data_IF_185472896349
#
_entry.id   IF_185472896349
#
_cell.length_a   1.000
_cell.length_b   1.000
_cell.length_c   1.000
_cell.angle_alpha   90.00
_cell.angle_beta   90.00
_cell.angle_gamma   90.00
#
_symmetry.space_group_name_H-M   'P 1'
#
loop_
_entity.id
_entity.type
_entity.pdbx_description
1 polymer ?
#
# COMPACT_ATOMS: atom_id res chain seq x y z
N UNK A 1 -8.72 -6.86 -20.45
CA UNK A 1 -8.44 -6.67 -19.23
C UNK A 1 -8.20 -5.15 -19.03
N UNK A 2 -8.95 -4.47 -19.88
CA UNK A 2 -8.91 -3.01 -19.63
C UNK A 2 -9.11 -2.29 -17.92
N UNK A 3 -8.12 -1.89 -17.47
CA UNK A 3 -7.77 -0.99 -16.43
C UNK A 3 -7.41 -2.02 -15.03
N UNK A 4 -7.24 -2.44 -14.94
CA UNK A 4 -6.82 -3.41 -13.17
C UNK A 4 -5.85 -2.92 -12.88
N UNK A 5 -4.59 -2.58 -13.22
CA UNK A 5 -3.45 -2.19 -13.02
C UNK A 5 -3.40 -0.55 -12.87
N UNK A 6 -4.26 -0.15 -13.72
CA UNK A 6 -4.81 1.53 -13.55
C UNK A 6 -5.96 1.92 -12.14
N UNK A 7 -6.93 1.22 -11.63
CA UNK A 7 -7.49 1.18 -11.04
C UNK A 7 -6.16 0.64 -9.57
N UNK A 8 -5.32 -0.46 -9.61
CA UNK A 8 -4.25 0.07 -8.41
C UNK A 8 -3.40 1.33 -8.54
N UNK A 9 -2.71 1.58 -9.93
CA UNK A 9 -1.74 2.78 -9.93
C UNK A 9 -2.94 4.06 -9.27
N UNK A 10 -3.89 4.38 -9.63
CA UNK A 10 -5.11 5.39 -9.11
C UNK A 10 -5.27 5.69 -7.77
N UNK A 11 -5.25 4.19 -7.64
CA UNK A 11 -5.99 4.30 -5.90
C UNK A 11 -4.52 4.09 -4.88
N UNK A 12 -3.35 3.77 -5.09
CA UNK A 12 -2.03 3.90 -4.25
C UNK A 12 -1.83 5.14 -4.54
N UNK A 13 -1.90 6.00 -5.85
CA UNK A 13 -1.58 7.51 -6.31
C UNK A 13 -2.81 8.36 -5.07
N UNK A 14 -4.04 8.04 -4.61
CA UNK A 14 -4.65 8.53 -3.84
C UNK A 14 -4.33 8.38 -2.54
N UNK A 15 -4.04 7.67 -1.77
CA UNK A 15 -3.73 7.28 -1.06
C UNK A 15 -2.11 7.85 -0.79
N UNK A 16 -1.24 7.73 -1.32
CA UNK A 16 0.01 8.62 -1.35
C UNK A 16 -0.15 9.84 -1.07
N UNK A 17 -1.31 10.41 -1.88
CA UNK A 17 -1.42 12.29 -1.99
C UNK A 17 -2.04 12.71 -0.59
N UNK A 18 -2.79 12.23 0.13
CA UNK A 18 -3.35 12.40 1.09
C UNK A 18 -3.58 13.77 1.63
N UNK A 19 -4.68 14.23 0.59
CA UNK A 19 -5.60 15.78 0.37
C UNK A 19 -5.89 16.03 1.65
N UNK A 20 -5.01 16.60 2.59
CA UNK A 20 -5.78 17.55 3.39
C UNK A 20 -6.28 19.40 3.19
N UNK A 21 -7.32 19.54 2.91
CA UNK A 21 -7.57 20.96 2.83
C UNK A 21 -7.89 21.50 4.37
N UNK A 22 -6.64 21.99 4.70
CA UNK A 22 -7.03 22.56 6.36
C UNK A 22 -7.35 21.77 7.07
N UNK A 23 -8.58 21.39 8.14
CA UNK A 23 -9.00 20.34 9.10
C UNK A 23 -9.94 19.74 8.33
N UNK A 24 -10.05 19.50 7.40
CA UNK A 24 -10.49 18.60 6.29
C UNK A 24 -10.17 17.61 5.34
N UNK A 25 -9.72 16.45 6.35
CA UNK A 25 -9.04 15.47 5.43
C UNK A 25 -10.26 15.11 4.14
N UNK A 26 -9.87 14.87 3.34
CA UNK A 26 -10.48 14.52 2.14
C UNK A 26 -10.94 13.06 2.53
N UNK A 27 -11.89 12.20 1.85
CA UNK A 27 -11.62 10.60 1.44
C UNK A 27 -10.38 9.91 0.59
N UNK A 28 -9.52 10.94 0.30
CA UNK A 28 -8.50 10.30 -0.94
C UNK A 28 -8.49 8.80 -0.47
N UNK A 29 -8.51 8.12 0.74
CA UNK A 29 -7.61 6.61 1.09
C UNK A 29 -8.60 5.89 1.41
N UNK A 30 -9.79 5.94 1.82
CA UNK A 30 -11.30 5.22 1.36
C UNK A 30 -11.34 5.12 0.51
N UNK A 31 -11.33 6.19 -0.49
CA UNK A 31 -11.39 5.88 -1.75
C UNK A 31 -10.38 5.17 -2.98
N UNK A 32 -9.40 5.55 -2.56
CA UNK A 32 -8.07 5.10 -2.77
C UNK A 32 -7.73 3.35 -2.38
N UNK A 33 -8.38 2.72 -1.10
CA UNK A 33 -8.34 1.33 -1.06
C UNK A 33 -9.68 0.69 -1.61
N UNK A 34 -10.63 1.45 -2.24
CA UNK A 34 -11.36 0.89 -2.94
C UNK A 34 -11.27 0.73 -4.29
N UNK A 35 -10.60 1.99 -4.54
CA UNK A 35 -9.88 1.43 -6.26
C UNK A 35 -9.05 -0.24 -6.29
N UNK A 36 -8.21 -0.17 -4.94
CA UNK A 36 -7.08 -1.15 -5.14
C UNK A 36 -8.06 -2.21 -4.84
N UNK A 37 -9.29 -2.17 -4.28
CA UNK A 37 -9.91 -3.69 -3.59
C UNK A 37 -11.24 -4.12 -5.88
N UNK A 38 -10.85 -3.17 -5.99
CA UNK A 38 -11.58 -3.00 -7.75
C UNK A 38 -10.49 -3.72 -8.51
N UNK A 39 -9.28 -3.17 -8.42
CA UNK A 39 -8.26 -3.25 -9.37
C UNK A 39 -7.69 -4.56 -8.79
N UNK A 40 -7.73 -5.52 -7.85
CA UNK A 40 -7.37 -6.50 -7.29
C UNK A 40 -8.43 -7.72 -7.65
N UNK A 41 -9.46 -7.51 -7.47
CA UNK A 41 -11.03 -8.38 -7.48
C UNK A 41 -10.70 -8.62 -9.13
N UNK A 42 -10.39 -7.74 -9.98
CA UNK A 42 -10.40 -7.70 -11.42
C UNK A 42 -9.07 -8.87 -11.98
N UNK A 43 -7.99 -8.08 -11.34
CA UNK A 43 -6.94 -8.65 -11.45
C UNK A 43 -7.04 -10.59 -11.19
N UNK A 44 -7.53 -10.76 -9.58
CA UNK A 44 -7.33 -12.56 -9.09
C UNK A 44 -9.01 -12.92 -10.36
N UNK A 45 -9.40 -12.16 -11.03
CA UNK A 45 -10.96 -12.72 -11.71
C UNK A 45 -9.73 -13.66 -13.21
N UNK A 46 -9.32 -12.03 -13.80
CA UNK A 46 -8.44 -12.69 -14.97
C UNK A 46 -7.55 -13.25 -15.08
N UNK A 47 -6.61 -13.59 -13.89
CA UNK A 47 -5.67 -14.48 -13.70
C UNK A 47 -5.72 -15.49 -13.23
N UNK A 48 -6.63 -15.71 -12.00
CA UNK A 48 -6.40 -16.85 -11.15
C UNK A 48 -5.76 -17.12 -9.88
N UNK A 49 -4.62 -15.70 -9.74
CA UNK A 49 -3.77 -15.67 -9.12
C UNK A 49 -4.40 -15.57 -7.33
N UNK A 50 -3.57 -15.93 -6.70
CA UNK A 50 -4.51 -16.18 -5.37
C UNK A 50 -4.21 -15.15 -4.30
N UNK A 51 -2.80 -14.55 -4.70
CA UNK A 51 -1.99 -13.46 -3.90
C UNK A 51 -2.78 -12.00 -3.98
N UNK A 52 -3.33 -11.94 -5.39
CA UNK A 52 -4.69 -10.93 -5.28
C UNK A 52 -5.60 -11.05 -4.73
N UNK A 53 -6.54 -12.33 -4.26
CA UNK A 53 -7.09 -12.09 -3.62
C UNK A 53 -7.45 -12.01 -2.19
N UNK A 54 -6.24 -12.29 -1.45
CA UNK A 54 -5.55 -12.21 -0.30
C UNK A 54 -5.25 -10.91 -0.21
N UNK A 55 -4.96 -10.05 -0.98
CA UNK A 55 -4.51 -8.60 -0.96
C UNK A 55 -5.70 -7.42 -1.64
N UNK A 56 -6.38 -8.27 -1.42
CA UNK A 56 -8.37 -7.58 -1.83
C UNK A 56 -8.71 -7.54 -0.78
N UNK A 57 -8.82 -9.04 -0.07
CA UNK A 57 -9.47 -8.98 1.13
C UNK A 57 -8.51 -7.47 1.94
N UNK A 58 -7.12 -7.97 2.21
CA UNK A 58 -6.23 -6.53 2.92
C UNK A 58 -6.73 -5.26 2.58
N UNK A 59 -6.67 -5.10 1.39
CA UNK A 59 -7.18 -3.89 1.02
C UNK A 59 -8.58 -3.10 1.85
N UNK A 60 -9.84 -4.46 1.81
CA UNK A 60 -11.02 -3.34 2.88
C UNK A 60 -10.31 -3.43 4.18
N UNK A 61 -9.27 -4.28 4.90
CA UNK A 61 -9.00 -3.61 6.50
C UNK A 61 -8.33 -2.42 6.04
N UNK A 62 -7.50 -2.36 4.89
CA UNK A 62 -6.89 -0.69 5.30
C UNK A 62 -7.71 0.13 4.93
N UNK A 63 -8.64 0.10 3.87
CA UNK A 63 -9.79 1.00 3.91
C UNK A 63 -10.94 1.31 5.18
N UNK A 64 -10.95 0.46 6.36
CA UNK A 64 -11.37 0.77 7.51
C UNK A 64 -10.62 1.22 8.46
N UNK A 65 -9.72 0.49 8.16
CA UNK A 65 -8.29 1.85 8.86
C UNK A 65 -8.14 3.01 8.57
N UNK A 66 -8.18 3.60 7.46
CA UNK A 66 -8.34 4.97 7.23
C UNK A 66 -9.89 5.38 7.33
N UNK A 67 -11.01 4.99 7.46
CA UNK A 67 -12.04 5.56 7.82
C UNK A 67 -12.03 6.11 9.74
N UNK A 68 -11.54 4.77 10.11
CA UNK A 68 -10.96 5.21 11.86
C UNK A 68 -10.16 6.18 11.97
N UNK A 69 -9.46 6.23 11.32
CA UNK A 69 -8.07 7.49 11.42
C UNK A 69 -8.73 8.93 11.10
N UNK A 70 -9.86 9.08 10.15
CA UNK A 70 -10.57 10.15 10.20
C UNK A 70 -11.47 10.75 11.20
N UNK A 71 -12.31 9.64 12.28
CA UNK A 71 -12.83 10.01 13.53
C UNK A 71 -12.03 9.74 14.85
N UNK A 72 -10.71 9.45 14.57
CA UNK A 72 -10.02 9.43 15.70
C UNK A 72 -8.76 10.81 15.51
N UNK A 73 -8.33 11.53 14.45
CA UNK A 73 -7.60 12.16 14.16
C UNK A 73 -8.26 13.29 13.31
N UNK A 74 -8.82 13.58 12.62
CA UNK A 74 -8.99 14.41 11.31
C UNK A 74 -10.16 14.89 12.86
N UNK A 75 -11.28 14.49 12.87
CA UNK A 75 -12.61 15.07 13.52
C UNK A 75 -12.20 15.31 15.14
N UNK A 76 -11.07 14.83 15.47
CA UNK A 76 -10.98 14.66 16.85
C UNK A 76 -12.34 14.08 17.85
N UNK A 77 -12.99 13.26 17.19
CA UNK A 77 -14.76 12.95 17.88
C UNK A 77 -14.03 11.94 18.92
N UNK A 78 -13.57 11.21 18.99
CA UNK A 78 -13.08 10.04 19.66
C UNK A 78 -11.61 10.01 20.06
N UNK A 79 -11.36 10.37 21.33
CA UNK A 79 -9.92 10.26 22.18
C UNK A 79 -9.68 8.50 22.32
N UNK A 80 -8.79 8.68 21.96
CA UNK A 80 -8.02 7.07 22.14
C UNK A 80 -6.90 7.52 23.36
N UNK A 81 -6.70 6.36 24.10
CA UNK A 81 -5.54 6.55 25.16
C UNK A 81 -4.33 6.36 23.84
N UNK A 82 -2.71 6.84 24.66
CA UNK A 82 -2.02 6.48 24.00
C UNK A 82 -1.57 5.29 23.37
N UNK A 83 -1.64 4.12 24.09
CA UNK A 83 -1.60 2.68 23.91
C UNK A 83 -2.26 2.36 22.96
N UNK A 84 -4.31 2.92 22.92
CA UNK A 84 -4.54 1.87 21.87
C UNK A 84 -4.20 2.79 20.62
N UNK A 85 -4.13 3.97 20.31
CA UNK A 85 -3.25 4.60 19.45
C UNK A 85 -2.30 4.05 18.51
N UNK A 86 -1.35 3.97 19.47
CA UNK A 86 -0.09 2.73 19.38
C UNK A 86 -0.68 1.72 18.54
N UNK A 87 -1.23 0.83 19.26
CA UNK A 87 -1.99 -0.69 18.40
C UNK A 87 -2.42 -0.49 17.10
N UNK A 88 -3.21 0.77 17.02
CA UNK A 88 -4.11 1.06 15.83
C UNK A 88 -2.84 1.16 14.71
N UNK A 89 -1.90 2.04 14.79
CA UNK A 89 -0.65 2.57 13.65
C UNK A 89 -0.15 1.25 13.67
N UNK A 90 0.44 0.07 14.77
CA UNK A 90 1.10 -0.97 14.44
C UNK A 90 0.24 -1.41 13.54
N UNK A 91 -0.98 -1.84 14.06
CA UNK A 91 -1.54 -2.88 12.94
C UNK A 91 -2.06 -2.36 11.28
N UNK A 92 -1.91 -1.32 11.48
CA UNK A 92 -2.29 -0.05 10.50
C UNK A 92 -1.35 -0.98 8.84
N UNK A 93 0.19 -0.59 9.82
CA UNK A 93 1.38 -0.46 8.74
C UNK A 93 1.73 -1.90 9.01
N UNK A 94 0.85 -3.07 9.72
CA UNK A 94 1.34 -4.48 8.94
C UNK A 94 0.50 -4.91 8.09
N UNK A 95 -0.54 -4.22 8.35
CA UNK A 95 -2.11 -4.87 7.45
C UNK A 95 -1.58 -4.19 5.84
N UNK A 96 -0.92 -2.93 6.04
CA UNK A 96 -0.16 -2.00 4.30
C UNK A 96 0.98 -2.89 4.31
N UNK A 97 1.82 -3.41 5.11
CA UNK A 97 2.92 -4.40 4.57
C UNK A 97 2.24 -5.37 4.18
N UNK A 98 1.61 -6.19 4.94
CA UNK A 98 0.95 -7.50 4.15
C UNK A 98 0.27 -7.37 2.77
N UNK A 99 -0.51 -6.46 2.34
CA UNK A 99 -1.13 -5.71 1.64
C UNK A 99 -0.27 -5.73 -0.14
N UNK A 100 0.87 -4.47 0.23
CA UNK A 100 1.73 -4.89 -0.61
C UNK A 100 2.89 -5.87 -1.23
N UNK A 101 3.54 -6.73 -0.03
CA UNK A 101 3.94 -7.89 -0.26
C UNK A 101 2.89 -8.23 -1.33
N UNK A 102 1.65 -8.68 -0.90
CA UNK A 102 0.65 -9.36 -1.81
C UNK A 102 0.95 -9.19 -3.02
N UNK A 103 0.10 -7.82 -3.69
CA UNK A 103 0.53 -7.10 -4.64
C UNK A 103 1.84 -7.99 -5.30
N UNK A 104 2.96 -7.51 -5.04
CA UNK A 104 4.27 -7.31 -5.50
C UNK A 104 4.31 -9.53 -5.57
N UNK A 105 4.38 -9.71 -5.04
CA UNK A 105 3.76 -11.44 -5.02
C UNK A 105 3.20 -11.53 -6.22
N UNK A 106 2.12 -11.21 -6.29
CA UNK A 106 1.07 -11.41 -7.54
C UNK A 106 1.24 -10.88 -8.86
N UNK A 107 1.61 -9.84 -9.11
CA UNK A 107 2.95 -8.94 -10.29
C UNK A 107 4.05 -9.56 -10.59
N UNK A 108 4.50 -10.14 -9.45
CA UNK A 108 5.94 -11.78 -10.17
C UNK A 108 5.01 -12.42 -10.60
N UNK A 109 4.36 -12.93 -10.07
CA UNK A 109 3.28 -14.41 -10.62
C UNK A 109 3.11 -14.31 -12.01
N UNK A 110 2.17 -13.17 -12.34
CA UNK A 110 1.64 -12.41 -13.30
C UNK A 110 2.56 -12.04 -14.25
N UNK A 111 3.79 -11.65 -14.14
CA UNK A 111 4.59 -11.12 -15.08
C UNK A 111 5.44 -12.64 -15.52
N UNK A 112 5.72 -13.62 -14.56
CA UNK A 112 6.15 -14.99 -15.25
C UNK A 112 5.37 -15.88 -15.87
N UNK A 113 3.96 -15.86 -15.56
CA UNK A 113 2.87 -16.38 -16.35
C UNK A 113 2.80 -15.43 -17.95
N UNK A 114 3.27 -14.69 -18.15
CA UNK A 114 3.65 -13.38 -19.16
C UNK A 114 4.92 -13.88 -20.24
N UNK A 115 5.91 -14.86 -19.08
CA UNK A 115 7.03 -14.83 -19.82
C UNK A 115 8.28 -13.70 -19.53
N UNK A 116 7.73 -12.68 -19.02
CA UNK A 116 8.27 -11.54 -18.59
C UNK A 116 9.13 -11.64 -18.05
N UNK A 117 10.10 -12.68 -17.98
CA UNK A 117 11.17 -12.40 -17.15
C UNK A 117 11.85 -11.73 -16.09
N UNK A 118 12.25 -10.44 -17.01
CA UNK A 118 13.01 -9.20 -16.82
C UNK A 118 12.52 -8.73 -14.95
N UNK A 119 10.65 -8.44 -15.94
CA UNK A 119 9.81 -7.76 -14.99
C UNK A 119 9.80 -8.86 -13.65
N UNK A 120 9.18 -9.92 -13.81
CA UNK A 120 9.12 -11.10 -12.87
C UNK A 120 10.29 -10.70 -12.02
N UNK A 121 11.41 -10.58 -12.01
CA UNK A 121 12.51 -10.86 -11.68
C UNK A 121 12.64 -9.06 -10.65
N UNK A 122 12.44 -7.83 -11.12
CA UNK A 122 12.29 -6.78 -10.77
C UNK A 122 11.35 -6.85 -9.81
N UNK A 123 10.06 -6.93 -10.06
CA UNK A 123 9.04 -7.14 -8.98
C UNK A 123 9.32 -7.98 -7.46
N UNK A 124 9.62 -9.03 -7.69
CA UNK A 124 10.01 -10.09 -6.91
C UNK A 124 11.43 -9.75 -5.79
N UNK A 125 12.47 -8.75 -6.86
CA UNK A 125 13.39 -8.07 -5.92
C UNK A 125 12.87 -6.97 -5.25
N UNK A 126 11.95 -6.30 -5.53
CA UNK A 126 11.12 -4.92 -5.16
C UNK A 126 10.52 -5.65 -3.68
N UNK A 127 9.77 -6.71 -4.29
CA UNK A 127 8.68 -7.03 -2.92
C UNK A 127 9.97 -7.78 -1.62
N UNK A 128 10.88 -8.05 -2.09
CA UNK A 128 11.91 -8.29 -0.94
C UNK A 128 12.21 -7.01 -0.39
N UNK A 129 12.58 -6.35 -0.54
CA UNK A 129 13.60 -4.65 -0.18
C UNK A 129 12.14 -3.96 0.42
N UNK A 130 10.82 -4.03 -0.21
CA UNK A 130 9.74 -3.76 0.71
C UNK A 130 9.39 -4.10 2.24
N UNK A 131 9.47 -5.27 1.87
CA UNK A 131 9.54 -6.15 2.79
C UNK A 131 10.09 -6.12 4.13
N UNK A 132 11.30 -6.13 3.97
CA UNK A 132 12.60 -6.31 4.87
C UNK A 132 12.92 -4.24 5.66
N UNK A 133 12.52 -3.35 4.72
CA UNK A 133 12.19 -2.06 4.80
C UNK A 133 11.59 -1.86 5.79
N UNK A 134 10.08 -2.25 5.61
CA UNK A 134 8.83 -1.63 5.92
C UNK A 134 8.67 -2.67 7.36
N UNK A 135 9.01 -4.03 6.91
CA UNK A 135 9.27 -4.52 8.60
C UNK A 135 10.16 -3.89 9.67
N UNK A 136 11.42 -4.01 9.43
CA UNK A 136 12.32 -3.35 9.65
C UNK A 136 11.49 -1.61 11.14
N UNK A 137 11.15 -1.03 9.58
CA UNK A 137 10.51 0.40 9.96
C UNK A 137 9.20 -0.23 11.70
N UNK A 138 8.60 -0.76 11.24
CA UNK A 138 7.47 -1.52 12.24
C UNK A 138 8.14 -2.36 13.13
N UNK A 139 9.55 -2.63 13.74
CA UNK A 139 10.30 -3.12 14.61
C UNK A 139 10.77 -1.51 15.07
N UNK A 140 11.31 -1.12 14.32
CA UNK A 140 12.16 0.41 14.92
C UNK A 140 10.98 1.10 15.72
N UNK A 141 9.80 0.89 15.28
CA UNK A 141 8.75 1.70 15.94
C UNK A 141 8.01 1.49 16.70
N UNK A 142 8.20 0.10 16.99
CA UNK A 142 8.24 -0.62 18.30
C UNK A 142 9.03 -0.43 19.92
N UNK A 143 10.46 0.08 19.27
CA UNK A 143 10.69 0.96 20.62
C UNK A 143 10.80 2.24 20.59
N UNK A 144 10.29 2.21 19.76
CA UNK A 144 10.55 3.95 19.99
C UNK A 144 9.31 4.53 21.30
N UNK A 145 8.22 3.57 21.82
CA UNK A 145 8.00 4.65 23.14
C UNK A 145 8.67 3.92 24.14
N UNK A 146 9.51 3.27 23.96
CA UNK A 146 10.66 3.60 25.25
C UNK A 146 11.71 5.05 24.93
N UNK A 147 11.95 5.26 24.20
CA UNK A 147 12.98 6.33 23.39
C UNK A 147 12.88 8.09 24.09
N UNK A 148 13.48 8.41 24.54
CA UNK A 148 13.61 9.52 25.05
C UNK A 148 12.97 10.34 24.16
N UNK A 149 12.37 11.55 23.98
CA UNK A 149 11.52 12.69 23.59
C UNK A 149 12.89 13.30 22.53
N UNK A 150 13.61 13.41 22.69
CA UNK A 150 14.71 14.07 21.59
C UNK A 150 15.57 13.53 20.58
N UNK A 151 14.63 11.75 20.25
CA UNK A 151 14.92 11.14 19.22
C UNK A 151 14.17 10.96 18.23
N UNK A 152 13.80 12.29 17.64
CA UNK A 152 12.16 12.41 16.89
C UNK A 152 13.43 12.21 14.71
N UNK A 153 14.57 12.54 15.27
CA UNK A 153 15.05 12.31 13.90
C UNK A 153 15.11 10.97 13.42
N UNK A 154 15.15 9.58 13.76
CA UNK A 154 14.98 8.54 13.34
C UNK A 154 13.66 7.92 13.26
N UNK A 155 12.44 9.03 13.40
CA UNK A 155 11.21 8.93 13.00
C UNK A 155 11.01 9.26 11.43
N UNK A 156 11.71 10.59 11.23
CA UNK A 156 11.89 11.26 9.91
C UNK A 156 12.61 10.53 9.23
N UNK A 157 13.48 9.72 9.53
CA UNK A 157 14.67 9.23 8.55
C UNK A 157 13.47 8.13 8.40
N UNK A 158 12.84 6.76 8.72
CA UNK A 158 12.02 5.92 8.49
C UNK A 158 11.07 6.63 7.90
N UNK A 159 10.29 7.47 7.63
CA UNK A 159 9.25 8.18 7.25
C UNK A 159 9.55 8.62 5.59
N UNK A 160 11.13 9.22 5.47
CA UNK A 160 11.37 9.39 4.19
C UNK A 160 11.92 7.96 3.68
N UNK A 161 12.15 7.05 4.12
CA UNK A 161 12.42 5.78 3.29
C UNK A 161 11.37 5.21 3.04
N UNK A 162 10.02 5.35 3.87
CA UNK A 162 8.31 4.37 3.83
C UNK A 162 7.94 5.27 2.72
N UNK A 163 7.92 6.63 2.10
CA UNK A 163 7.72 7.44 1.10
C UNK A 163 8.58 7.11 -0.42
N UNK A 164 9.99 6.84 -0.08
CA UNK A 164 10.53 6.47 -1.04
C UNK A 164 10.36 4.46 -1.82
N UNK A 165 9.75 4.33 -0.78
CA UNK A 165 8.95 2.78 -1.11
C UNK A 165 7.59 3.08 -1.37
N UNK A 166 6.70 3.74 -1.11
CA UNK A 166 5.49 3.80 -1.60
C UNK A 166 5.90 4.55 -3.11
N UNK A 167 6.50 5.54 -3.23
CA UNK A 167 6.78 6.01 -5.17
C UNK A 167 7.78 4.78 -5.91
N UNK A 168 8.10 3.77 -5.10
CA UNK A 168 8.82 2.67 -6.06
C UNK A 168 7.92 2.05 -6.34
N UNK A 169 6.34 1.69 -5.78
CA UNK A 169 5.41 0.86 -5.42
C UNK A 169 4.65 1.49 -7.13
N UNK A 170 4.37 2.60 -6.90
CA UNK A 170 3.85 3.16 -7.61
C UNK A 170 4.03 3.57 -9.18
N UNK A 171 5.79 3.40 -9.04
CA UNK A 171 6.61 3.35 -10.60
C UNK A 171 6.13 1.59 -10.58
N UNK A 172 6.21 0.95 -10.24
CA UNK A 172 5.96 -0.39 -10.81
C UNK A 172 4.94 -1.12 -11.11
N UNK A 173 3.53 0.17 -10.50
CA UNK A 173 2.41 -0.55 -10.96
C UNK A 173 2.36 0.28 -12.39
N UNK A 174 2.75 1.47 -12.62
CA UNK A 174 2.77 2.21 -13.81
C UNK A 174 2.96 1.35 -14.87
N UNK A 175 4.84 0.84 -14.50
CA UNK A 175 5.01 -0.21 -15.69
C UNK A 175 4.23 -0.98 -15.80
N UNK A 176 3.81 -2.08 -15.23
CA UNK A 176 2.82 -2.82 -15.30
C UNK A 176 1.62 -2.45 -15.96
N UNK A 177 1.01 -1.30 -15.93
CA UNK A 177 -0.09 -0.69 -16.42
C UNK A 177 -0.03 -0.63 -17.93
N UNK A 178 1.35 -0.16 -18.02
CA UNK A 178 2.14 0.17 -19.44
C UNK A 178 1.93 -0.78 -20.44
N UNK A 179 2.51 -2.03 -19.92
CA UNK A 179 2.75 -3.27 -20.33
C UNK A 179 1.43 -3.76 -21.39
N UNK A 180 0.42 -3.79 -20.24
CA UNK A 180 -1.22 -3.99 -20.57
C UNK A 180 -1.64 -3.04 -21.42
N UNK A 181 -1.59 -1.62 -21.20
CA UNK A 181 -2.32 -0.50 -22.80
C UNK A 181 -1.59 -0.84 -23.79
N UNK A 182 -0.05 -1.23 -24.05
CA UNK A 182 0.36 -1.70 -25.35
C UNK A 182 0.10 -3.23 -25.57
N UNK A 183 -0.30 -3.69 -25.42
CA UNK A 183 -0.97 -5.22 -26.05
C UNK A 183 -2.69 -5.00 -25.98
N UNK A 184 -3.15 -3.97 -25.73
CA UNK A 184 -4.77 -3.42 -25.81
C UNK A 184 -4.60 -2.59 -26.94
N UNK A 185 -3.81 -1.99 -27.44
CA UNK A 185 -3.64 -1.64 -28.83
C UNK A 185 -3.11 -2.23 -30.09
N UNK A 186 -2.46 -3.20 -30.09
CA UNK A 186 -2.25 -3.97 -30.91
C UNK A 186 -3.37 -5.12 -31.62
N UNK A 187 -4.38 -4.93 -30.83
CA UNK A 187 -5.52 -5.83 -31.11
C UNK A 187 -6.90 -5.08 -31.81
#
# INVERSE_FOLDING_TARGET
MNNSYKHLFSGFLLVMLDINIGSFDILPDVIGYILVFLGLGELHSNTGIESFRVARILSIVSAIGAVFEIFTGTFGLIHMSAFISYTVTVFGGLSELLLVVCIYHGMTTHMTMLEEISLSNQFGNENKRYAVIQGLSLIVMSFSLNMPKDGGAYLIALLVVSIIMHIRLLINLNVAKKLFDTEASEL
#
